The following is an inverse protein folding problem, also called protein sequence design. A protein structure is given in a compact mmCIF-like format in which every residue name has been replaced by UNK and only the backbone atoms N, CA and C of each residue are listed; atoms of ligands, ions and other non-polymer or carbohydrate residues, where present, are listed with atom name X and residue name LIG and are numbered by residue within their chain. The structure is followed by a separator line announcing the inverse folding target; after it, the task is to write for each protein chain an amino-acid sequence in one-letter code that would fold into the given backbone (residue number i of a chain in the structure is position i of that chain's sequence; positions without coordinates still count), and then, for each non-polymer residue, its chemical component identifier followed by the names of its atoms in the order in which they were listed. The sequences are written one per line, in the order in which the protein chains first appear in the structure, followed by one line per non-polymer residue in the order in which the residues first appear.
data_IF_906620381191
#
_entry.id   IF_906620381191
#
_cell.length_a   1.000
_cell.length_b   1.000
_cell.length_c   1.000
_cell.angle_alpha   90.00
_cell.angle_beta   90.00
_cell.angle_gamma   90.00
#
_symmetry.space_group_name_H-M   'P 1'
#
loop_
_entity.id
_entity.type
_entity.pdbx_description
1 polymer ?
#
# COMPACT_ATOMS: atom_id res chain seq x y z
N UNK A 1 48.92 -25.80 -64.40
CA UNK A 1 48.38 -24.12 -63.72
C UNK A 1 47.42 -24.51 -63.00
N UNK A 2 47.10 -25.48 -61.56
CA UNK A 2 46.09 -25.16 -61.08
C UNK A 2 45.77 -23.95 -60.12
N UNK A 3 44.84 -23.28 -60.09
CA UNK A 3 44.72 -22.59 -58.70
C UNK A 3 43.71 -22.97 -57.71
N UNK A 4 44.49 -22.95 -56.21
CA UNK A 4 43.29 -23.38 -55.69
C UNK A 4 42.71 -22.16 -54.67
N UNK A 5 41.56 -22.40 -54.64
CA UNK A 5 40.42 -21.01 -54.43
C UNK A 5 40.23 -21.91 -52.63
N UNK A 6 40.92 -20.97 -51.60
CA UNK A 6 40.95 -20.85 -50.46
C UNK A 6 39.30 -20.63 -49.95
N UNK A 7 38.41 -21.10 -49.24
CA UNK A 7 37.49 -20.77 -48.74
C UNK A 7 37.70 -20.50 -47.27
N UNK A 8 37.29 -19.09 -47.20
CA UNK A 8 37.96 -18.91 -45.29
C UNK A 8 36.29 -19.18 -45.03
N UNK A 9 35.64 -19.63 -44.20
CA UNK A 9 34.52 -19.53 -43.28
C UNK A 9 34.77 -18.63 -42.28
N UNK A 10 33.88 -17.92 -42.48
CA UNK A 10 33.38 -16.26 -41.91
C UNK A 10 31.78 -16.83 -40.38
N UNK A 11 32.96 -17.12 -39.49
CA UNK A 11 32.56 -17.02 -37.99
C UNK A 11 31.42 -16.12 -37.71
N UNK A 12 30.48 -15.80 -37.94
CA UNK A 12 30.06 -15.13 -37.82
C UNK A 12 29.19 -15.08 -36.39
N UNK A 13 29.61 -14.72 -35.38
CA UNK A 13 29.50 -14.81 -33.77
C UNK A 13 28.41 -13.99 -33.38
N UNK A 14 26.76 -14.65 -33.64
CA UNK A 14 26.00 -13.67 -32.79
C UNK A 14 26.05 -13.45 -31.63
N UNK A 15 26.49 -12.31 -31.19
CA UNK A 15 26.34 -11.91 -30.08
C UNK A 15 25.13 -11.80 -29.17
N UNK A 16 24.44 -12.54 -28.87
CA UNK A 16 22.99 -12.26 -28.11
C UNK A 16 23.41 -11.94 -26.68
N UNK A 17 23.37 -10.63 -27.14
CA UNK A 17 23.11 -9.57 -25.32
C UNK A 17 22.13 -9.89 -24.87
N UNK A 18 21.75 -11.01 -24.22
CA UNK A 18 20.99 -11.26 -23.08
C UNK A 18 20.81 -9.62 -22.22
N UNK A 19 19.99 -8.99 -22.71
CA UNK A 19 19.14 -8.82 -21.92
C UNK A 19 18.73 -8.75 -20.83
N UNK A 20 19.46 -8.74 -19.33
CA UNK A 20 18.49 -8.91 -18.41
C UNK A 20 18.41 -7.64 -18.04
N UNK A 21 17.15 -7.69 -17.95
CA UNK A 21 16.37 -6.58 -17.79
C UNK A 21 16.80 -6.18 -15.76
N UNK A 22 17.80 -5.18 -15.88
CA UNK A 22 18.26 -4.74 -14.19
C UNK A 22 17.08 -4.50 -13.66
N UNK A 23 16.73 -5.07 -12.84
CA UNK A 23 15.40 -4.54 -11.78
C UNK A 23 15.67 -3.24 -11.72
N UNK A 24 15.71 -2.22 -11.87
CA UNK A 24 16.10 -1.01 -11.13
C UNK A 24 15.50 -1.00 -9.83
N UNK A 25 16.66 -1.26 -9.04
CA UNK A 25 16.22 -0.99 -7.83
C UNK A 25 16.41 0.20 -7.58
N UNK A 26 15.31 0.85 -6.92
CA UNK A 26 15.24 2.21 -6.18
C UNK A 26 15.92 2.29 -5.52
N UNK A 27 17.39 2.58 -5.55
CA UNK A 27 18.20 2.58 -4.07
C UNK A 27 18.38 3.63 -4.21
N UNK A 28 17.60 4.55 -3.85
CA UNK A 28 17.01 5.62 -3.22
C UNK A 28 16.72 5.04 -1.66
N UNK A 29 17.41 5.48 -1.31
CA UNK A 29 16.42 5.29 0.56
C UNK A 29 15.49 6.39 0.28
N UNK A 30 14.42 5.84 0.52
CA UNK A 30 13.16 6.07 1.01
C UNK A 30 13.30 7.64 1.33
N UNK A 31 12.93 8.60 0.57
CA UNK A 31 13.08 10.30 1.19
C UNK A 31 12.30 10.35 2.36
N UNK A 32 12.79 10.50 3.57
CA UNK A 32 12.57 10.40 4.88
C UNK A 32 10.82 11.27 4.91
N UNK A 33 9.88 10.04 5.29
CA UNK A 33 8.60 10.45 5.19
C UNK A 33 7.80 9.86 4.20
N UNK A 34 6.37 9.14 4.45
CA UNK A 34 5.84 9.05 3.41
C UNK A 34 5.30 9.48 2.50
N UNK A 35 5.98 9.83 1.18
CA UNK A 35 5.27 10.91 0.05
C UNK A 35 5.48 10.02 -1.26
N UNK A 36 4.94 8.80 -1.38
CA UNK A 36 4.77 8.13 -2.32
C UNK A 36 3.40 7.95 -2.73
N UNK A 37 3.13 8.66 -3.87
CA UNK A 37 1.45 8.19 -4.02
C UNK A 37 1.32 7.02 -3.92
N UNK A 38 -0.02 6.87 -3.71
CA UNK A 38 -0.76 5.55 -3.76
C UNK A 38 -1.30 5.26 -5.03
N UNK A 39 -1.54 4.12 -5.21
CA UNK A 39 -2.69 3.82 -6.28
C UNK A 39 -3.56 4.03 -6.53
N UNK A 40 -4.44 4.66 -5.87
CA UNK A 40 -5.60 4.99 -5.97
C UNK A 40 -6.29 5.09 -4.04
N UNK A 41 -7.54 5.59 -3.85
CA UNK A 41 -8.56 5.36 -2.94
C UNK A 41 -9.43 4.58 -3.15
N UNK A 42 -10.07 3.51 -2.63
CA UNK A 42 -11.39 3.65 -2.79
C UNK A 42 -12.60 4.00 -1.73
N UNK A 43 -13.39 4.44 -2.09
CA UNK A 43 -14.81 4.81 -1.25
C UNK A 43 -15.47 3.58 -1.24
N UNK A 44 -16.04 3.22 0.19
CA UNK A 44 -16.87 1.90 0.37
C UNK A 44 -18.26 2.61 0.58
N UNK A 45 -18.72 3.55 0.44
CA UNK A 45 -20.21 4.05 0.18
C UNK A 45 -20.74 4.23 -0.95
N UNK A 46 -19.88 4.86 -2.37
CA UNK A 46 -20.24 5.16 -3.84
C UNK A 46 -20.02 3.93 -4.67
N UNK A 47 -18.84 3.08 -3.76
CA UNK A 47 -18.44 1.90 -5.11
C UNK A 47 -17.83 2.60 -6.11
N UNK A 48 -16.79 3.69 -5.57
CA UNK A 48 -16.06 4.24 -6.68
C UNK A 48 -14.67 4.37 -6.41
N UNK A 49 -13.37 4.44 -7.01
CA UNK A 49 -11.91 5.00 -6.62
C UNK A 49 -11.55 5.61 -7.42
N UNK A 50 -10.51 6.70 -6.57
CA UNK A 50 -10.17 8.11 -7.11
C UNK A 50 -8.90 7.14 -7.19
N UNK A 51 -8.54 8.02 -8.23
CA UNK A 51 -6.73 7.84 -8.86
C UNK A 51 -6.45 9.23 -9.23
N UNK A 52 -5.21 9.57 -9.41
CA UNK A 52 -4.57 10.83 -9.50
C UNK A 52 -2.93 10.59 -11.13
N UNK A 53 -3.55 11.09 -11.99
CA UNK A 53 -2.20 10.89 -13.19
C UNK A 53 -1.62 12.17 -13.44
N UNK A 54 -0.43 12.02 -13.36
CA UNK A 54 0.66 13.46 -13.69
C UNK A 54 0.13 13.78 -15.07
N UNK A 55 0.16 14.93 -15.57
CA UNK A 55 0.52 15.42 -16.86
C UNK A 55 0.68 16.66 -16.44
N UNK A 56 2.25 16.63 -17.02
CA UNK A 56 3.49 17.59 -16.61
C UNK A 56 3.09 18.76 -15.66
N UNK A 57 2.74 20.00 -15.60
CA UNK A 57 2.72 20.71 -14.58
C UNK A 57 1.08 20.36 -14.10
N UNK A 58 0.48 19.93 -14.41
CA UNK A 58 -1.29 19.49 -13.84
C UNK A 58 -1.20 18.04 -13.26
N UNK A 59 -2.09 17.86 -12.61
CA UNK A 59 -2.94 16.67 -12.08
C UNK A 59 -4.17 16.66 -12.93
N UNK A 60 -4.49 14.86 -13.41
CA UNK A 60 -5.62 14.77 -13.81
C UNK A 60 -6.38 13.99 -12.64
N UNK A 61 -7.55 13.84 -12.09
CA UNK A 61 -7.75 13.18 -10.64
C UNK A 61 -8.59 12.89 -12.16
N UNK A 62 -9.34 11.51 -11.21
CA UNK A 62 -10.52 10.72 -12.11
C UNK A 62 -11.13 9.68 -10.92
N UNK A 63 -12.68 9.76 -10.63
CA UNK A 63 -12.60 9.21 -10.13
C UNK A 63 -13.64 7.56 -11.08
N UNK A 64 -13.38 6.73 -10.69
CA UNK A 64 -13.26 5.37 -11.64
C UNK A 64 -14.48 4.50 -10.79
N UNK A 65 -14.81 4.10 -11.20
CA UNK A 65 -16.42 3.14 -11.11
C UNK A 65 -15.38 1.53 -10.46
N UNK A 66 -15.58 0.97 -9.37
CA UNK A 66 -14.68 -0.46 -9.11
C UNK A 66 -15.08 -1.50 -9.65
N UNK A 67 -16.37 -1.83 -10.18
CA UNK A 67 -16.79 -2.66 -10.98
C UNK A 67 -16.57 -2.00 -12.70
N UNK A 68 -16.31 -2.65 -13.79
CA UNK A 68 -15.98 -2.20 -14.82
C UNK A 68 -14.95 -1.32 -15.31
N UNK A 69 -14.51 -0.35 -14.50
CA UNK A 69 -13.17 0.59 -14.50
C UNK A 69 -13.94 1.95 -15.23
N UNK A 70 -15.01 2.17 -14.94
CA UNK A 70 -15.62 3.70 -16.37
C UNK A 70 -14.99 4.54 -15.47
N UNK A 71 -14.88 5.43 -15.94
CA UNK A 71 -14.79 6.97 -15.51
C UNK A 71 -15.65 7.78 -15.53
N UNK A 72 -16.08 7.97 -14.33
CA UNK A 72 -17.41 8.72 -13.97
C UNK A 72 -17.33 10.44 -14.10
N UNK A 73 -16.21 10.43 -13.31
CA UNK A 73 -15.96 11.92 -13.62
C UNK A 73 -14.70 12.38 -13.42
N UNK A 74 -13.61 13.43 -14.54
CA UNK A 74 -12.32 13.62 -14.30
C UNK A 74 -12.29 15.11 -13.97
N UNK A 75 -11.13 15.80 -13.55
CA UNK A 75 -10.28 17.20 -13.27
C UNK A 75 -8.90 17.23 -13.79
N UNK A 76 -8.92 18.12 -13.99
CA UNK A 76 -7.86 18.44 -14.06
C UNK A 76 -7.18 19.61 -13.33
N UNK A 77 -6.13 19.85 -12.41
CA UNK A 77 -5.79 20.51 -11.23
C UNK A 77 -4.42 21.21 -12.14
N UNK A 78 -4.54 22.14 -11.19
CA UNK A 78 -2.82 22.86 -11.55
C UNK A 78 -2.05 22.44 -10.66
N UNK A 79 -0.97 22.06 -10.61
CA UNK A 79 0.15 21.23 -9.64
C UNK A 79 0.37 19.96 -9.76
N UNK A 80 1.13 19.17 -9.08
CA UNK A 80 1.62 18.04 -8.77
C UNK A 80 1.09 17.71 -7.69
N UNK A 81 -0.17 16.66 -7.72
CA UNK A 81 -0.70 16.10 -6.63
C UNK A 81 -1.02 14.97 -6.59
N UNK A 82 -0.70 13.78 -5.63
CA UNK A 82 -1.08 12.38 -5.60
C UNK A 82 -2.11 11.98 -4.52
N UNK A 83 -2.70 11.09 -4.59
CA UNK A 83 -3.45 10.62 -3.43
C UNK A 83 -2.34 10.09 -2.27
N UNK A 84 -2.48 10.64 -1.12
CA UNK A 84 -1.21 10.32 0.01
C UNK A 84 -1.51 9.02 0.06
N UNK A 85 0.03 8.53 0.26
CA UNK A 85 -0.06 6.97 1.24
C UNK A 85 0.35 7.21 2.61
N UNK A 86 -0.39 6.43 3.47
CA UNK A 86 -0.15 6.86 4.90
C UNK A 86 0.64 5.80 5.77
N UNK A 87 1.15 4.92 5.05
CA UNK A 87 1.95 3.96 5.47
C UNK A 87 2.99 3.39 4.54
N UNK A 88 4.23 2.49 4.67
CA UNK A 88 5.09 2.32 3.92
C UNK A 88 4.58 1.08 2.88
N UNK A 89 3.47 0.49 3.99
CA UNK A 89 2.68 -0.88 3.01
C UNK A 89 1.99 -0.21 1.77
N UNK A 90 2.75 1.08 1.49
CA UNK A 90 1.24 1.50 0.16
C UNK A 90 0.16 1.75 0.93
N UNK A 91 -0.84 1.66 2.06
CA UNK A 91 -2.13 2.10 2.53
C UNK A 91 -2.26 3.53 1.59
N UNK A 92 -3.41 3.51 1.56
CA UNK A 92 -4.01 4.71 0.81
C UNK A 92 -4.65 5.85 1.76
N UNK A 93 -4.59 7.24 1.75
CA UNK A 93 -5.44 8.20 2.61
C UNK A 93 -6.14 8.94 2.11
N UNK A 94 -6.90 9.91 2.42
CA UNK A 94 -6.97 10.87 2.08
C UNK A 94 -8.93 11.47 1.17
N UNK A 95 -9.03 10.06 1.42
CA UNK A 95 -11.02 10.50 1.28
C UNK A 95 -11.71 9.75 2.72
N UNK A 96 -12.15 11.13 2.59
CA UNK A 96 -13.05 10.96 3.97
C UNK A 96 -14.50 9.35 3.92
N UNK A 97 -14.51 8.79 5.13
CA UNK A 97 -15.20 7.63 5.20
C UNK A 97 -16.97 7.55 4.75
N UNK A 98 -17.56 8.68 4.69
CA UNK A 98 -18.78 9.35 4.25
C UNK A 98 -18.52 9.82 2.51
N UNK A 99 -17.23 9.58 2.11
CA UNK A 99 -16.81 9.67 0.77
C UNK A 99 -17.29 10.57 -0.17
N UNK A 100 -17.35 12.40 1.07
CA UNK A 100 -17.65 13.26 0.22
C UNK A 100 -16.28 14.18 -0.18
N UNK A 101 -15.70 14.02 0.61
CA UNK A 101 -13.92 14.31 0.52
C UNK A 101 -12.77 13.92 0.30
N UNK A 102 -12.62 14.60 -0.55
CA UNK A 102 -10.92 13.75 -1.21
C UNK A 102 -10.03 14.88 -1.62
N UNK A 103 -8.76 14.28 -0.38
CA UNK A 103 -7.71 15.06 0.41
C UNK A 103 -6.48 14.50 -0.74
N UNK A 104 -6.08 15.55 -1.75
CA UNK A 104 -4.73 15.39 -2.59
C UNK A 104 -3.38 15.75 -1.75
N UNK A 105 -2.15 15.15 -2.00
CA UNK A 105 -0.78 16.10 -1.21
C UNK A 105 -0.02 16.24 -2.47
N UNK A 106 0.60 17.46 -2.45
CA UNK A 106 1.79 17.81 -3.45
C UNK A 106 3.50 16.72 -2.45
N UNK A 107 4.04 15.72 -3.96
CA UNK A 107 4.62 14.93 -3.43
C UNK A 107 6.40 15.23 -2.80
N UNK A 108 6.59 14.68 -2.09
CA UNK A 108 7.63 15.59 -1.08
C UNK A 108 9.01 15.25 -2.61
N UNK A 109 9.96 16.47 -2.35
CA UNK A 109 10.83 16.50 -3.57
C UNK A 109 12.30 16.12 -2.91
N UNK A 110 12.08 17.29 -1.73
CA UNK A 110 13.19 17.11 -0.76
C UNK A 110 12.94 17.00 0.84
N UNK A 111 13.95 17.07 1.50
CA UNK A 111 13.32 16.56 3.30
C UNK A 111 15.12 17.54 3.77
N UNK A 112 14.31 18.74 4.49
CA UNK A 112 12.86 18.76 5.15
C UNK A 112 12.36 19.73 3.39
N UNK A 113 10.97 19.79 3.70
CA UNK A 113 10.29 20.85 2.74
C UNK A 113 10.32 21.94 3.49
N UNK A 114 9.84 23.72 2.77
CA UNK A 114 9.51 24.36 3.78
C UNK A 114 8.12 24.92 3.34
N UNK A 115 7.55 24.00 2.73
CA UNK A 115 6.30 24.58 2.46
C UNK A 115 5.02 23.09 1.70
N UNK A 116 4.32 22.43 2.64
CA UNK A 116 3.56 21.41 2.00
C UNK A 116 1.91 21.93 1.43
N UNK A 117 1.94 21.76 0.45
CA UNK A 117 0.58 22.12 -0.12
C UNK A 117 0.02 20.77 -0.52
N UNK A 118 -1.52 21.21 -0.20
CA UNK A 118 -2.61 20.05 -0.20
C UNK A 118 -3.74 20.68 -1.43
N UNK A 119 -4.90 20.07 -1.60
CA UNK A 119 -5.79 19.88 -2.19
C UNK A 119 -7.17 19.36 -1.82
N UNK A 120 -8.19 20.22 -1.59
CA UNK A 120 -9.53 19.58 -1.22
C UNK A 120 -10.51 19.44 -1.87
N UNK A 121 -10.79 18.44 -2.26
CA UNK A 121 -11.83 18.64 -3.25
C UNK A 121 -13.30 17.79 -2.63
N UNK A 122 -14.56 18.27 -3.31
CA UNK A 122 -15.57 17.69 -3.21
C UNK A 122 -15.50 15.90 -3.98
N UNK A 123 -16.08 15.16 -3.49
CA UNK A 123 -16.22 13.76 -4.53
C UNK A 123 -17.57 13.88 -5.56
N UNK A 124 -18.49 14.93 -5.22
CA UNK A 124 -19.16 15.07 -6.00
C UNK A 124 -18.58 16.19 -7.27
N UNK A 125 -18.25 15.65 -8.28
CA UNK A 125 -17.93 16.06 -9.75
C UNK A 125 -16.47 16.77 -9.28
N UNK A 126 -15.84 15.87 -8.32
CA UNK A 126 -14.03 16.71 -8.19
C UNK A 126 -13.98 18.10 -7.97
N UNK A 127 -15.06 18.88 -7.45
CA UNK A 127 -15.21 20.24 -7.76
C UNK A 127 -13.91 20.34 -6.16
N UNK A 128 -12.90 21.41 -7.09
CA UNK A 128 -11.62 22.08 -5.78
C UNK A 128 -13.14 22.85 -5.01
N UNK A 129 -12.25 22.39 -3.66
CA UNK A 129 -13.16 22.84 -2.36
C UNK A 129 -12.24 24.29 -1.99
N UNK A 130 -10.63 24.10 -1.66
CA UNK A 130 -9.52 24.75 -1.06
C UNK A 130 -8.35 24.23 -1.38
N UNK A 131 -7.46 25.02 -1.50
CA UNK A 131 -6.17 24.92 -1.59
C UNK A 131 -5.57 24.73 -0.30
N UNK A 132 -4.51 24.30 0.43
CA UNK A 132 -4.46 24.44 1.64
C UNK A 132 -2.43 24.91 1.77
N UNK A 133 -1.56 25.49 2.21
CA UNK A 133 -0.65 25.70 1.94
C UNK A 133 -0.04 26.11 3.73
N UNK A 134 0.81 24.75 3.96
CA UNK A 134 0.79 25.08 5.58
C UNK A 134 2.74 24.97 5.00
N UNK A 135 3.14 26.12 6.47
CA UNK A 135 4.42 26.00 6.38
C UNK A 135 4.82 25.11 7.49
N UNK A 136 6.51 24.84 6.37
CA UNK A 136 6.79 23.60 7.18
C UNK A 136 6.71 21.93 6.37
N UNK A 137 7.07 21.16 6.41
CA UNK A 137 7.48 20.01 6.41
C UNK A 137 5.77 19.19 6.70
N UNK A 138 5.11 18.40 6.11
CA UNK A 138 4.21 17.90 6.87
C UNK A 138 3.37 16.85 5.82
N UNK A 139 3.63 15.55 6.55
CA UNK A 139 2.97 14.07 5.40
C UNK A 139 1.60 14.18 6.08
N UNK A 140 0.40 13.86 5.13
CA UNK A 140 -0.71 13.28 5.27
C UNK A 140 -0.82 12.42 6.18
N UNK A 141 -1.79 12.27 6.98
CA UNK A 141 -1.88 11.05 8.27
C UNK A 141 -3.81 10.76 7.94
N UNK A 142 -4.45 11.23 8.17
CA UNK A 142 -5.90 11.32 8.01
C UNK A 142 -6.76 12.08 8.28
N UNK A 143 -7.99 11.59 7.62
CA UNK A 143 -9.17 12.65 7.62
C UNK A 143 -10.11 12.15 8.48
N UNK A 144 -11.58 13.07 9.05
CA UNK A 144 -12.80 12.60 9.57
C UNK A 144 -13.68 12.20 8.95
N UNK A 145 -14.58 11.48 9.43
CA UNK A 145 -15.30 10.97 8.54
C UNK A 145 -16.15 11.65 7.77
N UNK A 146 -16.32 12.76 8.27
CA UNK A 146 -17.04 13.86 7.31
C UNK A 146 -16.29 14.86 6.70
N UNK A 147 -14.34 14.63 6.63
CA UNK A 147 -14.05 15.74 6.00
C UNK A 147 -13.89 16.63 6.70
N UNK A 148 -14.46 17.06 7.93
CA UNK A 148 -13.69 18.61 8.38
C UNK A 148 -12.89 18.58 9.48
N UNK A 149 -11.90 17.64 9.55
CA UNK A 149 -10.62 17.44 10.48
C UNK A 149 -9.75 16.54 9.07
N UNK A 150 -8.75 17.25 9.44
CA UNK A 150 -7.58 16.68 8.40
C UNK A 150 -6.15 16.76 9.83
N UNK A 151 -5.91 15.56 9.11
CA UNK A 151 -4.21 15.43 10.42
C UNK A 151 -3.05 14.88 9.48
N UNK A 152 -1.91 15.20 10.35
CA UNK A 152 -1.10 15.74 9.60
C UNK A 152 0.50 15.26 10.55
N UNK A 153 1.26 14.59 10.59
CA UNK A 153 2.18 14.26 10.90
C UNK A 153 3.75 15.66 10.42
N UNK A 154 3.17 16.68 11.52
CA UNK A 154 4.46 17.51 11.10
C UNK A 154 5.87 17.35 11.52
N UNK A 155 6.70 17.50 10.87
CA UNK A 155 8.30 17.27 11.22
C UNK A 155 8.87 18.24 11.63
N UNK A 156 9.59 18.35 12.78
CA UNK A 156 10.18 19.66 13.65
C UNK A 156 11.46 19.61 13.55
N UNK A 157 11.74 18.48 13.08
CA UNK A 157 13.54 18.44 12.85
C UNK A 157 13.87 18.40 11.51
N UNK A 158 15.16 19.16 10.87
CA UNK A 158 15.48 19.03 9.60
C UNK A 158 16.47 18.21 9.25
N UNK A 159 16.73 17.30 10.25
CA UNK A 159 17.82 16.57 10.42
C UNK A 159 17.61 14.89 10.61
N UNK A 160 16.63 15.05 11.37
CA UNK A 160 15.91 14.18 12.12
C UNK A 160 14.06 13.56 11.53
N UNK A 161 14.16 12.87 10.69
CA UNK A 161 12.35 12.55 10.14
C UNK A 161 11.54 11.56 10.96
N UNK A 162 12.32 11.31 12.05
CA UNK A 162 11.71 9.84 12.95
C UNK A 162 11.01 10.75 13.73
N UNK A 163 11.29 12.10 14.31
CA UNK A 163 10.93 13.59 15.34
C UNK A 163 9.70 14.54 14.72
N UNK A 164 8.53 13.66 14.81
CA UNK A 164 7.31 14.52 14.58
C UNK A 164 6.28 14.58 15.31
N UNK A 165 5.06 15.47 15.21
CA UNK A 165 3.97 15.58 16.22
C UNK A 165 3.23 15.04 14.99
N UNK A 166 2.19 15.06 15.76
CA UNK A 166 0.91 15.13 15.33
C UNK A 166 -0.51 15.89 15.59
N UNK A 167 -0.71 16.98 14.00
CA UNK A 167 -1.79 18.21 14.22
C UNK A 167 -2.68 17.85 13.44
N UNK A 168 -3.88 18.70 14.17
CA UNK A 168 -5.16 18.52 13.27
C UNK A 168 -5.35 19.82 12.67
N UNK A 169 -6.11 19.84 11.80
CA UNK A 169 -6.51 21.13 10.38
C UNK A 169 -8.02 21.22 10.90
N UNK A 170 -8.54 22.34 11.19
CA UNK A 170 -9.92 22.67 10.55
C UNK A 170 -9.88 22.90 9.02
N UNK A 171 -10.46 21.79 8.66
CA UNK A 171 -11.03 22.65 7.00
C UNK A 171 -11.84 23.68 7.10
N UNK A 172 -12.96 23.64 8.10
CA UNK A 172 -14.06 24.29 7.83
C UNK A 172 -12.90 26.44 8.43
N UNK A 173 -12.51 26.43 9.11
CA UNK A 173 -11.67 27.74 9.44
C UNK A 173 -10.08 27.88 9.13
N UNK A 174 -10.02 26.84 8.29
CA UNK A 174 -8.74 27.01 7.44
C UNK A 174 -7.49 27.18 8.36
N UNK A 175 -7.14 26.36 9.29
CA UNK A 175 -6.05 26.67 10.58
C UNK A 175 -5.59 25.13 10.75
N UNK A 176 -4.37 25.48 10.96
CA UNK A 176 -3.87 23.89 11.65
C UNK A 176 -4.13 24.26 13.49
N UNK A 177 -4.36 23.57 13.89
CA UNK A 177 -4.29 23.78 15.43
C UNK A 177 -2.81 24.07 15.85
N UNK A 178 -2.60 24.48 17.06
CA UNK A 178 -1.17 24.75 17.56
C UNK A 178 -1.22 23.97 18.45
N UNK A 179 -1.87 23.02 19.14
CA UNK A 179 -2.15 21.99 20.34
C UNK A 179 -1.57 20.84 19.46
N UNK A 180 -0.68 19.98 19.64
CA UNK A 180 -0.61 18.60 18.61
C UNK A 180 -1.86 17.38 19.70
N UNK A 181 -1.61 16.73 18.84
CA UNK A 181 -2.47 15.57 19.29
C UNK A 181 -1.75 14.60 20.39
N UNK A 182 -1.70 14.12 21.04
CA UNK A 182 -1.07 13.29 22.41
C UNK A 182 -1.64 12.37 22.51
N UNK A 183 -0.90 11.38 23.17
CA UNK A 183 -1.72 10.16 24.61
C UNK A 183 -2.42 11.04 25.48
N UNK A 184 -3.52 11.06 26.22
CA UNK A 184 -3.69 11.54 27.32
C UNK A 184 -2.96 11.16 28.79
N UNK A 185 -2.60 9.83 28.33
CA UNK A 185 -1.90 8.72 29.53
C UNK A 185 -0.70 8.97 29.27
N UNK A 186 -0.11 9.38 28.47
CA UNK A 186 1.36 9.50 28.12
C UNK A 186 1.31 10.52 27.76
N UNK A 187 1.19 11.91 28.28
CA UNK A 187 1.53 13.30 27.88
C UNK A 187 3.03 13.50 27.23
N UNK A 188 3.91 12.99 27.87
CA UNK A 188 5.43 13.35 27.97
C UNK A 188 6.09 12.07 26.36
N UNK A 189 5.35 11.39 25.98
CA UNK A 189 5.54 10.21 25.47
C UNK A 189 5.94 11.45 23.67
N UNK A 190 6.87 10.89 23.26
CA UNK A 190 7.17 12.01 21.64
C UNK A 190 6.87 10.84 20.89
N UNK A 191 6.49 11.08 20.10
CA UNK A 191 5.68 10.03 18.65
C UNK A 191 7.20 10.15 17.66
N UNK A 192 8.13 8.83 17.83
CA UNK A 192 9.00 8.04 16.93
C UNK A 192 8.97 7.15 15.72
N UNK A 193 9.48 6.75 14.81
CA UNK A 193 9.52 5.48 14.22
C UNK A 193 9.05 5.96 12.70
N UNK A 194 9.16 4.73 12.31
CA UNK A 194 8.36 5.36 10.78
C UNK A 194 6.98 4.05 10.55
N UNK A 195 6.05 4.90 10.13
CA UNK A 195 4.62 4.00 10.16
C UNK A 195 4.56 2.90 8.93
N UNK A 196 4.79 1.62 9.61
CA UNK A 196 4.64 0.53 8.46
C UNK A 196 3.57 -0.23 7.56
N UNK A 197 2.66 -0.09 8.96
CA UNK A 197 1.22 -0.17 7.82
C UNK A 197 -0.10 0.31 8.87
N UNK A 198 -0.92 0.96 7.51
CA UNK A 198 -2.32 1.13 8.18
C UNK A 198 -3.35 0.59 7.92
N UNK A 199 -4.64 0.21 8.97
CA UNK A 199 -6.03 0.26 8.84
C UNK A 199 -6.89 1.25 9.42
N UNK A 200 -8.28 1.10 9.10
CA UNK A 200 -9.11 2.44 9.48
C UNK A 200 -10.58 1.80 10.08
N UNK A 201 -10.92 1.95 11.12
CA UNK A 201 -12.58 1.51 11.65
C UNK A 201 -13.24 1.92 10.16
N UNK A 202 -14.17 0.80 10.03
CA UNK A 202 -15.15 1.20 9.33
C UNK A 202 -15.89 2.66 8.83
N UNK A 203 -16.29 3.18 10.27
CA UNK A 203 -16.95 4.31 10.63
C UNK A 203 -16.02 5.37 9.79
N UNK A 204 -14.78 5.16 10.01
CA UNK A 204 -13.47 5.73 9.85
C UNK A 204 -12.86 7.03 10.95
N UNK A 205 -13.42 7.08 12.14
CA UNK A 205 -13.16 7.22 13.35
C UNK A 205 -12.20 7.01 13.91
N UNK A 206 -11.60 6.12 13.65
CA UNK A 206 -10.51 5.35 14.26
C UNK A 206 -9.50 5.24 12.85
N UNK A 207 -7.90 5.52 12.98
CA UNK A 207 -6.88 5.07 12.21
C UNK A 207 -5.95 4.34 13.39
N UNK A 208 -5.53 3.37 13.11
CA UNK A 208 -4.23 2.69 13.27
C UNK A 208 -3.21 2.56 12.85
N UNK A 209 -2.08 3.05 13.26
CA UNK A 209 -0.98 2.96 12.39
C UNK A 209 0.22 2.57 13.39
N UNK A 210 0.78 1.25 12.60
CA UNK A 210 1.74 0.22 12.92
C UNK A 210 2.94 1.12 13.05
N UNK A 211 3.69 1.14 13.76
CA UNK A 211 4.78 1.98 14.33
C UNK A 211 6.45 1.55 14.28
N UNK A 212 7.72 1.33 13.82
CA UNK A 212 8.27 0.12 14.23
C UNK A 212 9.29 0.93 15.66
N UNK A 213 9.12 1.98 15.96
CA UNK A 213 9.62 2.78 17.41
C UNK A 213 10.73 3.82 17.36
N UNK A 214 11.62 3.36 16.12
CA UNK A 214 12.72 4.20 15.63
C UNK A 214 13.75 3.28 16.82
N UNK A 215 13.72 2.12 17.16
CA UNK A 215 14.56 1.02 17.29
C UNK A 215 14.04 0.80 19.44
N UNK A 216 13.01 1.07 19.46
CA UNK A 216 12.67 1.38 21.10
C UNK A 216 11.27 0.08 20.13
N UNK A 217 10.14 -0.34 21.62
CA UNK A 217 9.53 -0.98 21.15
C UNK A 217 8.29 -0.57 20.00
N UNK A 218 7.95 -1.48 19.23
CA UNK A 218 7.10 -1.32 18.34
C UNK A 218 5.41 -0.34 18.89
N UNK A 219 5.00 0.14 18.04
CA UNK A 219 3.64 0.14 18.71
C UNK A 219 2.75 0.81 17.88
N UNK A 220 1.16 0.81 17.99
CA UNK A 220 -0.04 1.24 17.33
C UNK A 220 0.02 2.47 17.96
N UNK A 221 -0.20 2.94 17.22
CA UNK A 221 -0.94 4.77 17.10
C UNK A 221 -2.61 4.72 16.87
N UNK A 222 -3.14 4.51 18.20
CA UNK A 222 -4.56 4.68 17.62
C UNK A 222 -5.35 6.39 17.61
N UNK A 223 -5.74 6.79 16.61
CA UNK A 223 -5.77 8.63 16.66
C UNK A 223 -7.28 8.26 16.34
N UNK A 224 -7.99 9.16 17.08
CA UNK A 224 -9.47 9.37 17.06
C UNK A 224 -9.63 10.69 16.30
N UNK A 225 -10.12 10.19 14.99
CA UNK A 225 -10.30 11.14 14.22
C UNK A 225 -11.90 12.44 14.68
N UNK A 226 -12.10 12.07 15.17
CA UNK A 226 -13.45 12.63 15.89
C UNK A 226 -13.16 13.33 16.96
N UNK A 227 -13.02 13.08 18.04
CA UNK A 227 -12.37 13.31 19.78
C UNK A 227 -10.81 13.89 19.26
N UNK A 228 -10.66 13.92 18.51
CA UNK A 228 -9.15 14.70 18.16
C UNK A 228 -8.34 14.48 18.91
N UNK A 229 -8.12 12.96 19.88
CA UNK A 229 -6.91 12.24 20.83
C UNK A 229 -6.46 10.94 19.97
N UNK A 230 -5.16 10.78 21.13
CA UNK A 230 -4.81 9.81 20.36
C UNK A 230 -3.98 8.42 21.91
N UNK A 231 -4.03 7.10 21.64
CA UNK A 231 -3.53 6.37 22.04
C UNK A 231 -2.11 5.57 21.34
N UNK A 232 -1.47 5.58 22.90
CA UNK A 232 0.01 4.89 21.97
C UNK A 232 0.06 3.42 22.46
N UNK A 233 -0.07 2.24 21.75
CA UNK A 233 -0.40 1.11 22.13
C UNK A 233 0.86 0.16 22.31
N UNK A 234 1.99 0.04 23.32
CA UNK A 234 3.16 -0.93 22.76
C UNK A 234 2.47 -2.74 22.63
N UNK A 235 3.86 -2.75 21.77
CA UNK A 235 3.82 -4.39 21.15
C UNK A 235 4.79 -4.71 21.99
N UNK A 236 5.03 -4.82 23.20
CA UNK A 236 5.69 -5.75 24.20
C UNK A 236 5.98 -7.07 24.07
N UNK A 237 5.05 -7.65 23.41
CA UNK A 237 4.78 -9.17 23.15
C UNK A 237 5.92 -9.29 21.52
N UNK A 238 5.77 -8.66 20.53
CA UNK A 238 6.41 -8.82 19.52
C UNK A 238 8.39 -9.77 19.60
N UNK A 239 8.74 -10.89 19.31
CA UNK A 239 9.64 -11.12 19.16
C UNK A 239 10.58 -10.77 18.93
N UNK A 240 11.74 -10.60 19.58
CA UNK A 240 12.89 -10.10 19.25
C UNK A 240 13.59 -10.45 17.68
N UNK A 241 14.38 -10.05 17.10
CA UNK A 241 14.37 -10.68 15.72
C UNK A 241 13.05 -10.40 14.47
N UNK A 242 11.76 -10.17 15.18
CA UNK A 242 11.08 -9.90 14.03
C UNK A 242 11.14 -8.96 13.21
N UNK A 243 10.48 -9.57 11.88
CA UNK A 243 10.92 -8.11 10.69
C UNK A 243 9.75 -7.53 10.96
N UNK A 244 9.85 -6.37 10.96
CA UNK A 244 8.67 -5.23 11.32
C UNK A 244 8.02 -5.03 10.34
N UNK A 245 9.01 -5.03 9.12
CA UNK A 245 8.67 -4.65 7.72
C UNK A 245 7.13 -5.48 7.37
N UNK A 246 7.18 -6.77 7.53
CA UNK A 246 6.05 -7.82 7.72
C UNK A 246 5.26 -7.22 8.15
N UNK A 247 5.05 -7.08 8.99
CA UNK A 247 3.75 -7.10 9.72
C UNK A 247 2.83 -5.63 9.02
N UNK A 248 1.29 -6.49 9.17
CA UNK A 248 0.52 -5.85 8.72
C UNK A 248 -0.62 -5.87 9.77
N UNK A 249 -1.68 -4.53 10.14
CA UNK A 249 -2.51 -4.19 10.60
C UNK A 249 -4.09 -4.43 9.56
N UNK A 250 -4.70 -5.90 10.82
CA UNK A 250 -6.16 -5.93 10.08
C UNK A 250 -6.63 -5.76 11.31
N UNK A 251 -8.27 -4.88 10.92
CA UNK A 251 -9.65 -5.13 11.59
C UNK A 251 -10.32 -6.62 11.73
N UNK A 252 -10.39 -7.45 12.65
CA UNK A 252 -11.57 -8.44 12.46
C UNK A 252 -12.39 -7.90 11.75
N UNK A 253 -13.26 -9.47 11.49
CA UNK A 253 -14.42 -9.15 11.05
C UNK A 253 -15.89 -8.48 12.04
N UNK A 254 -15.73 -8.98 12.97
CA UNK A 254 -16.56 -8.27 13.85
C UNK A 254 -16.32 -6.93 14.53
N UNK A 255 -15.46 -6.32 14.33
CA UNK A 255 -14.60 -4.81 14.31
C UNK A 255 -14.73 -4.83 15.67
N UNK A 256 -13.82 -6.49 16.55
CA UNK A 256 -13.56 -6.14 18.13
C UNK A 256 -11.91 -5.80 18.63
N UNK A 257 -11.35 -6.46 17.61
CA UNK A 257 -9.83 -6.79 17.42
C UNK A 257 -8.91 -6.00 16.34
N UNK A 258 -8.09 -5.31 16.71
CA UNK A 258 -7.36 -5.48 15.54
C UNK A 258 -5.79 -6.31 15.90
N UNK A 259 -5.41 -7.26 14.52
CA UNK A 259 -4.77 -8.08 14.59
C UNK A 259 -3.48 -7.52 14.41
N UNK A 260 -2.50 -7.70 14.58
CA UNK A 260 -0.94 -7.59 14.08
C UNK A 260 -0.50 -9.18 13.80
N UNK A 261 -0.38 -8.95 12.01
CA UNK A 261 -0.18 -10.06 11.69
C UNK A 261 1.41 -10.24 10.61
N UNK A 262 1.75 -11.31 10.62
CA UNK A 262 3.02 -11.54 9.91
C UNK A 262 2.72 -12.62 9.10
N UNK A 263 2.78 -12.10 7.52
CA UNK A 263 2.06 -12.78 6.83
C UNK A 263 0.80 -13.37 6.83
N UNK A 264 0.27 -14.76 6.90
CA UNK A 264 -0.44 -15.60 7.79
C UNK A 264 -0.91 -15.49 8.63
N UNK A 265 0.30 -15.43 9.88
CA UNK A 265 -0.30 -15.38 11.42
C UNK A 265 -0.62 -14.45 11.96
N UNK A 266 -1.11 -14.47 13.31
CA UNK A 266 -1.58 -13.27 13.99
C UNK A 266 0.08 -13.35 15.07
N UNK A 267 0.34 -12.03 15.66
CA UNK A 267 1.19 -12.42 16.59
C UNK A 267 0.90 -11.53 17.31
N UNK A 268 0.38 -10.65 17.10
CA UNK A 268 -0.54 -9.65 18.33
C UNK A 268 -2.29 -9.60 18.05
N UNK A 269 -2.67 -9.20 19.59
CA UNK A 269 -4.37 -9.06 19.07
C UNK A 269 -4.47 -7.93 20.39
N UNK A 270 -5.24 -6.88 19.86
CA UNK A 270 -5.25 -5.32 20.34
C UNK A 270 -7.04 -5.71 20.46
N UNK A 271 -7.75 -5.70 22.15
CA UNK A 271 -9.02 -5.48 21.92
C UNK A 271 -9.02 -4.23 21.84
N UNK A 272 -10.22 -3.81 20.70
CA UNK A 272 -10.84 -2.44 20.40
C UNK A 272 -11.66 -1.34 21.70
N UNK A 273 -11.50 -2.08 22.17
CA UNK A 273 -12.63 -2.06 23.56
C UNK A 273 -11.81 -1.26 24.70
N UNK A 274 -10.41 -1.87 25.03
CA UNK A 274 -9.43 -1.86 25.69
C UNK A 274 -8.49 -1.68 25.78
N UNK A 275 -7.84 -1.27 24.74
CA UNK A 275 -6.59 -1.07 24.58
C UNK A 275 -5.59 -2.08 24.97
N UNK A 276 -6.32 -3.26 24.89
CA UNK A 276 -5.25 -4.09 25.93
C UNK A 276 -5.02 -5.47 24.60
N UNK A 277 -2.99 -5.72 25.34
CA UNK A 277 -2.56 -6.26 24.23
C UNK A 277 -2.57 -7.79 24.37
N UNK A 278 -2.84 -8.77 23.72
CA UNK A 278 -2.57 -9.83 23.79
C UNK A 278 -1.66 -10.65 22.98
N UNK A 279 -0.71 -11.70 23.57
CA UNK A 279 0.06 -12.55 22.54
C UNK A 279 -0.64 -13.38 21.49
N UNK A 280 -0.61 -13.28 20.63
CA UNK A 280 -1.91 -14.41 19.33
C UNK A 280 -0.96 -15.82 20.23
N UNK A 281 -1.52 -16.96 20.31
CA UNK A 281 -0.62 -17.94 20.32
C UNK A 281 -0.44 -18.24 19.23
N UNK A 282 0.75 -19.58 19.26
CA UNK A 282 0.68 -20.14 18.26
C UNK A 282 -0.39 -20.85 17.54
N UNK A 283 -1.03 -21.37 16.30
CA UNK A 283 -2.12 -22.07 16.56
C UNK A 283 -1.08 -23.20 17.15
N UNK A 284 -1.90 -23.85 17.50
CA UNK A 284 -1.77 -25.13 17.87
C UNK A 284 -1.60 -26.05 16.83
N UNK A 285 -0.34 -26.40 16.40
CA UNK A 285 0.05 -27.34 15.74
C UNK A 285 -0.98 -28.43 15.86
N UNK A 286 -1.87 -28.64 15.57
CA UNK A 286 -2.85 -29.70 15.77
C UNK A 286 -2.32 -30.87 14.61
N UNK A 287 -1.76 -32.06 15.30
CA UNK A 287 -1.36 -33.11 14.95
C UNK A 287 -2.44 -33.27 13.74
N UNK A 288 -1.54 -32.89 12.25
CA UNK A 288 -2.42 -33.48 11.01
C UNK A 288 -2.36 -34.93 11.64
N UNK A 289 -3.28 -35.73 11.65
CA UNK A 289 -3.47 -36.85 11.91
C UNK A 289 -3.19 -37.23 10.15
N UNK A 290 -2.05 -37.90 10.12
CA UNK A 290 -1.41 -38.46 9.43
C UNK A 290 -2.63 -39.38 8.61
N UNK A 291 -3.80 -38.88 8.21
CA UNK A 291 -4.54 -39.81 7.18
C UNK A 291 -3.52 -40.89 5.85
N UNK A 292 -2.95 -41.65 6.38
CA UNK A 292 -2.44 -42.50 5.60
C UNK A 292 -3.20 -42.84 4.55
N UNK A 293 -3.52 -42.56 3.53
CA UNK A 293 -4.10 -42.85 2.19
C UNK A 293 -3.44 -43.70 1.94
N UNK A 294 -4.04 -45.01 1.96
CA UNK A 294 -3.57 -46.32 1.46
C UNK A 294 -2.23 -46.06 0.15
N UNK A 295 -1.08 -46.30 -0.41
CA UNK A 295 -0.45 -46.25 -1.32
C UNK A 295 -0.84 -46.52 -2.69
N UNK A 296 -1.83 -47.35 -2.81
CA UNK A 296 -1.77 -47.90 -3.80
C UNK A 296 -3.00 -47.09 -4.53
N UNK A 297 -3.63 -46.19 -4.20
CA UNK A 297 -4.21 -44.71 -4.91
C UNK A 297 -3.54 -44.18 -5.75
N UNK A 298 -2.37 -43.40 -5.38
CA UNK A 298 -1.63 -42.68 -6.22
C UNK A 298 -1.27 -42.71 -7.29
N UNK A 299 -0.16 -44.58 -7.71
CA UNK A 299 -0.16 -45.08 -8.39
C UNK A 299 -1.00 -45.26 -9.83
N UNK A 300 -2.41 -45.48 -9.42
CA UNK A 300 -3.52 -45.41 -10.79
C UNK A 300 -3.78 -44.14 -10.98
N UNK A 301 -4.10 -42.93 -10.07
CA UNK A 301 -3.84 -41.65 -11.08
C UNK A 301 -2.80 -41.16 -11.44
N UNK A 302 -1.67 -41.39 -11.51
CA UNK A 302 -0.52 -40.86 -12.32
C UNK A 302 -0.26 -41.97 -13.87
N UNK A 303 -0.90 -42.79 -14.00
CA UNK A 303 -0.90 -43.58 -14.70
C UNK A 303 -1.94 -42.82 -16.26
N UNK A 304 -3.07 -42.19 -15.73
CA UNK A 304 -3.84 -42.02 -16.00
C UNK A 304 -3.99 -40.69 -17.04
N UNK A 305 -2.79 -39.50 -16.64
CA UNK A 305 -2.77 -38.23 -16.70
C UNK A 305 -1.10 -38.83 -18.02
N UNK A 306 -0.43 -39.63 -17.91
CA UNK A 306 0.77 -39.58 -19.12
C UNK A 306 0.00 -40.24 -20.70
N UNK A 307 -1.53 -41.23 -20.24
CA UNK A 307 -1.68 -41.91 -21.09
C UNK A 307 -2.31 -40.54 -22.15
N UNK A 308 -3.07 -39.68 -21.47
CA UNK A 308 -3.97 -38.56 -21.93
C UNK A 308 -2.69 -37.78 -22.27
N UNK A 309 -2.05 -37.37 -21.98
CA UNK A 309 -1.14 -36.94 -22.48
C UNK A 309 -0.39 -37.33 -24.07
N UNK A 310 -0.02 -38.54 -24.18
CA UNK A 310 0.39 -39.11 -25.62
C UNK A 310 -0.50 -39.14 -26.60
N UNK A 311 -1.89 -39.23 -26.30
CA UNK A 311 -2.98 -39.39 -27.11
C UNK A 311 -3.23 -37.87 -27.66
N UNK A 312 -3.00 -37.06 -26.72
CA UNK A 312 -3.35 -35.54 -26.87
C UNK A 312 -2.20 -34.87 -28.04
N UNK A 313 -0.92 -35.73 -27.85
CA UNK A 313 0.08 -35.20 -29.13
C UNK A 313 0.15 -35.79 -30.40
N UNK A 314 -0.13 -37.63 -30.13
CA UNK A 314 -0.63 -37.68 -31.56
C UNK A 314 -1.92 -37.10 -32.10
N UNK A 315 -2.98 -36.81 -31.70
CA UNK A 315 -3.80 -36.26 -32.44
C UNK A 315 -3.61 -34.47 -33.10
N UNK A 316 -3.05 -33.73 -32.17
CA UNK A 316 -1.80 -32.59 -32.70
C UNK A 316 -1.26 -32.95 -33.44
N UNK A 317 -0.40 -33.98 -34.04
CA UNK A 317 0.69 -33.70 -35.17
C UNK A 317 -0.18 -34.52 -36.53
N UNK A 318 -1.16 -35.10 -36.14
CA UNK A 318 -2.45 -35.56 -37.44
C UNK A 318 -2.73 -34.94 -37.89
N UNK A 319 -3.36 -33.41 -37.19
CA UNK A 319 -4.04 -32.26 -37.48
C UNK A 319 -2.93 -31.63 -38.33
N UNK A 320 -1.97 -30.97 -38.33
CA UNK A 320 -0.76 -30.12 -38.89
C UNK A 320 -0.26 -31.25 -40.42
N UNK A 321 -0.69 -32.44 -40.73
CA UNK A 321 -0.74 -32.94 -41.72
C UNK A 321 -1.57 -32.54 -43.03
N UNK A 322 -2.53 -32.21 -42.64
CA UNK A 322 -3.45 -32.12 -43.74
C UNK A 322 -4.04 -30.52 -43.88
N UNK A 323 -3.12 -29.58 -44.14
CA UNK A 323 -3.72 -28.04 -43.85
C UNK A 323 -2.42 -27.44 -44.92
N UNK A 324 -1.84 -28.22 -45.86
CA UNK A 324 -0.87 -27.95 -46.64
C UNK A 324 -1.18 -27.39 -47.91
N UNK A 325 -1.55 -26.26 -48.97
CA UNK A 325 -2.14 -26.03 -49.86
C UNK A 325 -1.71 -25.86 -50.98
N UNK A 326 -2.23 -26.63 -52.32
CA UNK A 326 -1.50 -27.20 -53.35
C UNK A 326 -1.40 -26.03 -53.81
N UNK A 327 -0.22 -25.96 -55.04
CA UNK A 327 0.55 -25.07 -55.57
C UNK A 327 -0.60 -24.94 -56.91
N UNK A 328 -0.87 -23.85 -57.15
CA UNK A 328 -1.30 -23.40 -57.97
C UNK A 328 -0.91 -22.96 -59.26
N UNK A 329 -0.89 -24.12 -60.65
CA UNK A 329 -0.08 -24.00 -61.62
C UNK A 329 -0.47 -22.86 -62.57
#
# INVERSE_FOLDING_TARGET
MRRSILSVPVLVAALVAAIVPVAARADGLPVLGIDVGSTGVASSSDGARYVTIPAGSRTIVEQIAQHGGQVLAWRSLRGTFTIPAVAYDGSAGGLSADGTTLVLIEPRTSFPRATTKLVILSSDGLKQQRVVKLQGDFSFDAVSPTGSWLYFIHYVSPNDPTRYLVQAFDVLRGRLLAKPIIDPDKPGEKMRGNPLSRTMSADGRWAYTLYDGAGATPFVHALDTVGRSAHCIDLDGIASGTDLWQLRLRIDRDGKQLVVRNSASPVSLIDLRTLSVTRASAPDAQAGETRHLPMPLLLAAGGFVLVALAVGVTWARRRQRHTLPSPIS
#
